data_IF_759526768881
#
_entry.id   IF_759526768881
#
_cell.length_a   1.000
_cell.length_b   1.000
_cell.length_c   1.000
_cell.angle_alpha   90.00
_cell.angle_beta   90.00
_cell.angle_gamma   90.00
#
_symmetry.space_group_name_H-M   'P 1'
#
loop_
_entity.id
_entity.type
_entity.pdbx_description
1 polymer ?
#
# COMPACT_ATOMS: atom_id res chain seq x y z
N UNK A 1 -28.80 3.08 -14.07
CA UNK A 1 -28.43 2.21 -12.96
C UNK A 1 -27.23 2.09 -12.45
N UNK A 2 -26.97 2.44 -11.38
CA UNK A 2 -25.65 1.79 -10.82
C UNK A 2 -25.38 0.26 -10.02
N UNK A 3 -24.40 -0.43 -10.16
CA UNK A 3 -23.93 -1.60 -9.20
C UNK A 3 -23.51 -1.66 -8.97
N UNK A 4 -22.52 -1.88 -7.82
CA UNK A 4 -21.70 -2.15 -6.63
C UNK A 4 -20.95 -3.68 -6.94
N UNK A 5 -19.91 -3.25 -7.90
CA UNK A 5 -19.26 -4.76 -7.85
C UNK A 5 -17.92 -4.91 -6.98
N UNK A 6 -17.90 -6.36 -6.05
CA UNK A 6 -16.99 -6.34 -5.43
C UNK A 6 -15.63 -7.51 -6.27
N UNK A 7 -14.62 -6.49 -6.58
CA UNK A 7 -13.78 -7.21 -7.06
C UNK A 7 -12.53 -7.92 -6.34
N UNK A 8 -12.82 -9.53 -6.29
CA UNK A 8 -11.80 -10.40 -5.34
C UNK A 8 -10.46 -10.55 -6.26
N UNK A 9 -9.84 -10.48 -5.48
CA UNK A 9 -8.10 -11.02 -6.48
C UNK A 9 -7.35 -11.79 -5.28
N UNK A 10 -7.46 -12.91 -6.11
CA UNK A 10 -6.62 -14.50 -6.22
C UNK A 10 -4.77 -14.17 -6.39
N UNK A 11 -4.08 -14.89 -5.79
CA UNK A 11 -3.13 -15.10 -6.00
C UNK A 11 -2.83 -15.63 -6.97
N UNK A 12 -2.30 -15.24 -8.99
CA UNK A 12 -2.49 -15.60 -9.57
C UNK A 12 -1.18 -16.64 -9.58
N UNK A 13 -1.77 -18.23 -10.23
CA UNK A 13 -1.05 -19.14 -10.35
C UNK A 13 -0.68 -20.33 -9.03
N UNK A 14 -1.33 -20.17 -7.72
CA UNK A 14 -1.47 -20.99 -7.00
C UNK A 14 -2.79 -21.31 -6.39
N UNK A 15 -3.03 -23.03 -6.69
CA UNK A 15 -4.50 -23.05 -6.35
C UNK A 15 -4.36 -23.03 -4.67
N UNK A 16 -5.85 -22.31 -4.71
CA UNK A 16 -6.28 -22.47 -3.56
C UNK A 16 -6.61 -23.68 -2.40
N UNK A 17 -5.94 -23.93 -1.40
CA UNK A 17 -6.19 -24.72 -0.49
C UNK A 17 -7.22 -24.75 0.67
N UNK A 18 -8.12 -25.50 1.13
CA UNK A 18 -9.21 -25.57 1.71
C UNK A 18 -9.08 -24.87 2.83
N UNK A 19 -9.93 -24.16 3.66
CA UNK A 19 -9.86 -23.34 4.88
C UNK A 19 -10.74 -24.41 5.66
N UNK A 20 -10.05 -24.66 6.86
CA UNK A 20 -10.09 -25.22 8.29
C UNK A 20 -10.04 -24.68 9.07
N UNK A 21 -10.88 -23.68 9.81
CA UNK A 21 -12.46 -23.50 9.60
C UNK A 21 -12.30 -22.17 8.28
N UNK A 22 -13.51 -22.43 7.56
CA UNK A 22 -13.46 -21.22 6.17
C UNK A 22 -14.61 -21.56 5.55
N UNK A 23 -15.23 -20.72 4.29
CA UNK A 23 -15.78 -20.93 3.75
C UNK A 23 -14.72 -21.65 2.11
N UNK A 24 -15.52 -22.80 1.52
CA UNK A 24 -14.60 -23.45 0.42
C UNK A 24 -15.50 -23.81 -0.87
N UNK A 25 -15.18 -23.24 -2.00
CA UNK A 25 -16.06 -23.84 -3.34
C UNK A 25 -15.17 -24.83 -4.15
N UNK A 26 -15.76 -26.04 -4.52
CA UNK A 26 -14.95 -27.48 -5.04
C UNK A 26 -15.54 -27.28 -6.69
N UNK A 27 -15.00 -27.49 -7.90
CA UNK A 27 -15.14 -27.61 -9.22
C UNK A 27 -15.85 -29.02 -9.09
N UNK A 28 -16.27 -29.80 -9.81
CA UNK A 28 -16.80 -31.28 -10.15
C UNK A 28 -15.83 -32.15 -9.98
N UNK A 29 -14.09 -31.71 -10.39
CA UNK A 29 -13.44 -32.86 -9.63
C UNK A 29 -12.42 -33.35 -8.23
N UNK A 30 -13.53 -31.94 -7.81
CA UNK A 30 -13.34 -31.90 -6.06
C UNK A 30 -11.75 -31.15 -5.57
N UNK A 31 -11.52 -30.01 -6.79
CA UNK A 31 -10.68 -29.48 -6.58
C UNK A 31 -10.59 -27.92 -5.50
N UNK A 32 -10.17 -27.44 -4.99
CA UNK A 32 -10.69 -26.03 -4.15
C UNK A 32 -10.44 -24.97 -5.07
N UNK A 33 -11.35 -24.58 -5.63
CA UNK A 33 -11.65 -23.58 -6.35
C UNK A 33 -11.34 -22.08 -5.85
N UNK A 34 -12.31 -22.12 -4.38
CA UNK A 34 -12.04 -20.93 -3.32
C UNK A 34 -11.78 -21.12 -2.43
N UNK A 35 -11.14 -20.67 -1.44
CA UNK A 35 -11.18 -21.19 0.29
C UNK A 35 -10.88 -19.59 1.09
N UNK A 36 -11.15 -19.53 1.83
CA UNK A 36 -11.01 -18.30 3.00
C UNK A 36 -10.08 -18.90 3.62
N UNK A 37 -9.25 -19.15 3.45
CA UNK A 37 -7.68 -19.85 4.01
C UNK A 37 -6.78 -19.10 3.52
N UNK A 38 -6.71 -18.21 2.21
CA UNK A 38 -6.26 -16.59 1.89
C UNK A 38 -7.13 -15.85 2.06
N UNK A 39 -7.28 -14.64 2.95
CA UNK A 39 -7.93 -13.74 2.67
C UNK A 39 -8.38 -13.67 1.51
N UNK A 40 -9.67 -13.24 0.48
CA UNK A 40 -9.43 -12.16 -0.27
C UNK A 40 -9.52 -10.73 0.06
N UNK A 41 -8.53 -10.21 -1.16
CA UNK A 41 -7.68 -9.00 -1.02
C UNK A 41 -9.39 -8.00 -1.75
N UNK A 42 -10.50 -7.65 -0.47
CA UNK A 42 -11.80 -6.51 -0.87
C UNK A 42 -11.22 -5.34 -1.09
N UNK A 43 -11.42 -4.75 -2.32
CA UNK A 43 -11.38 -3.24 -2.59
C UNK A 43 -12.57 -2.94 -2.73
N UNK A 44 -13.07 -1.63 -1.80
CA UNK A 44 -14.07 -0.89 -1.59
C UNK A 44 -13.94 0.39 -2.40
N UNK A 45 -13.55 0.73 -3.62
CA UNK A 45 -13.07 1.36 -4.76
C UNK A 45 -13.03 2.95 -3.98
N UNK A 46 -11.84 3.33 -2.50
CA UNK A 46 -11.68 4.01 -1.91
C UNK A 46 -9.96 3.69 -1.78
N UNK A 47 -9.28 5.21 -2.20
CA UNK A 47 -7.83 5.36 -1.97
C UNK A 47 -7.62 6.44 -1.46
N UNK A 48 -6.59 6.39 -0.84
CA UNK A 48 -5.22 7.40 -0.22
C UNK A 48 -4.03 7.84 -1.11
N UNK A 49 -4.07 9.14 -1.18
CA UNK A 49 -2.63 9.56 -1.78
C UNK A 49 -1.85 10.29 -0.55
N UNK A 50 -0.71 9.76 -0.75
CA UNK A 50 0.43 10.25 0.70
C UNK A 50 1.31 11.77 0.42
N UNK A 51 1.11 12.40 1.41
CA UNK A 51 1.82 13.73 1.28
C UNK A 51 2.59 13.64 2.53
N UNK A 52 3.49 14.81 2.89
CA UNK A 52 4.55 15.05 3.60
C UNK A 52 3.66 15.30 4.77
N UNK A 53 2.52 15.87 4.35
CA UNK A 53 1.66 16.36 5.92
C UNK A 53 1.05 14.93 6.53
N UNK A 54 0.85 14.99 8.04
CA UNK A 54 0.18 14.12 8.17
C UNK A 54 -1.31 13.94 8.16
N UNK A 55 -2.12 12.65 7.25
CA UNK A 55 -3.54 12.15 7.14
C UNK A 55 -3.63 11.39 7.90
N UNK A 56 -5.33 11.25 8.08
CA UNK A 56 -5.80 10.15 8.22
C UNK A 56 -6.09 9.17 7.02
N UNK A 57 -6.15 8.01 7.41
CA UNK A 57 -6.26 7.08 6.27
C UNK A 57 -7.56 6.84 6.55
N UNK A 58 -8.21 6.63 5.37
CA UNK A 58 -9.72 6.55 4.70
C UNK A 58 -10.38 5.36 5.85
N UNK A 59 -11.30 5.15 6.57
CA UNK A 59 -11.93 3.78 7.14
C UNK A 59 -11.12 2.93 8.01
N UNK A 60 -10.09 3.83 8.26
CA UNK A 60 -9.32 3.07 9.54
C UNK A 60 -8.28 1.88 8.62
N UNK A 61 -8.34 2.07 7.47
CA UNK A 61 -7.95 0.57 6.65
C UNK A 61 -6.50 0.71 6.11
N UNK A 62 -6.05 -0.86 5.53
CA UNK A 62 -4.16 -0.66 5.35
C UNK A 62 -4.18 -0.16 3.90
N UNK A 63 -2.83 0.93 4.18
CA UNK A 63 -2.15 0.74 2.58
C UNK A 63 -0.71 0.50 2.65
N UNK A 64 -1.02 0.01 1.27
CA UNK A 64 0.64 -0.69 0.30
C UNK A 64 2.06 -0.19 0.93
N UNK A 65 2.82 -0.40 1.92
CA UNK A 65 4.25 -0.01 2.04
C UNK A 65 5.01 0.48 0.93
N UNK A 66 5.61 1.10 0.52
CA UNK A 66 6.60 1.48 -0.61
C UNK A 66 7.48 2.93 -0.55
N UNK A 67 7.86 3.40 -1.71
CA UNK A 67 8.97 4.43 -1.87
C UNK A 67 8.07 5.23 -2.77
N UNK A 68 7.89 6.12 -1.87
CA UNK A 68 7.24 7.42 -2.78
C UNK A 68 7.72 8.83 -2.99
N UNK A 69 8.75 8.83 -3.77
CA UNK A 69 9.90 9.65 -3.85
C UNK A 69 11.23 9.55 -3.59
N UNK A 70 11.67 11.05 -3.44
CA UNK A 70 12.69 11.34 -3.09
C UNK A 70 13.20 12.75 -2.16
N UNK A 71 13.49 12.46 -1.03
CA UNK A 71 13.40 13.14 0.29
C UNK A 71 15.46 14.19 0.23
N UNK A 72 15.11 15.56 0.37
CA UNK A 72 16.14 16.29 0.68
C UNK A 72 16.45 16.74 2.17
N UNK A 73 16.73 16.14 3.07
CA UNK A 73 16.65 16.44 4.60
C UNK A 73 17.48 18.03 4.45
N UNK A 74 18.09 18.40 4.20
CA UNK A 74 18.68 19.69 3.76
C UNK A 74 19.74 20.33 2.57
N UNK A 75 19.20 21.46 2.14
CA UNK A 75 20.20 21.95 1.13
C UNK A 75 21.74 22.66 1.46
N UNK A 76 22.40 22.09 2.50
CA UNK A 76 23.52 21.96 2.81
C UNK A 76 24.71 22.08 2.21
N UNK A 77 25.51 22.87 2.12
CA UNK A 77 27.10 22.61 1.38
C UNK A 77 26.99 21.87 -0.12
N UNK A 78 28.19 21.68 -0.50
CA UNK A 78 27.62 20.92 -1.95
C UNK A 78 27.56 19.99 -2.59
N UNK A 79 27.66 18.72 -1.69
CA UNK A 79 26.72 17.57 -1.84
C UNK A 79 25.98 17.49 -0.81
N UNK A 80 24.24 17.38 -1.42
CA UNK A 80 23.20 17.01 -1.14
C UNK A 80 22.92 15.28 -1.37
N UNK A 81 22.33 14.99 0.07
CA UNK A 81 22.09 13.63 0.32
C UNK A 81 20.66 13.64 0.69
N UNK A 82 20.32 11.97 -0.57
CA UNK A 82 18.82 12.10 -0.82
C UNK A 82 18.77 10.95 -0.43
N UNK A 83 17.19 10.79 0.54
CA UNK A 83 16.71 9.54 1.05
C UNK A 83 15.56 9.39 0.02
N UNK A 84 15.28 8.09 0.11
CA UNK A 84 13.44 7.49 -0.30
C UNK A 84 12.67 8.49 0.96
N UNK A 85 11.03 8.81 0.09
CA UNK A 85 10.39 8.97 1.37
C UNK A 85 9.73 7.34 1.30
N UNK A 86 9.39 7.13 2.55
CA UNK A 86 9.19 6.24 2.79
C UNK A 86 7.62 6.69 4.27
N UNK A 87 6.95 5.41 4.34
CA UNK A 87 5.45 5.67 5.50
C UNK A 87 6.32 5.50 6.94
N UNK A 88 5.44 6.76 7.38
CA UNK A 88 5.57 7.27 8.73
C UNK A 88 4.45 7.18 9.41
N UNK A 89 3.95 6.23 10.12
CA UNK A 89 2.46 6.29 11.10
C UNK A 89 3.13 6.66 12.43
N UNK A 90 1.85 7.19 13.18
CA UNK A 90 1.87 7.93 14.58
C UNK A 90 0.06 7.86 14.77
N UNK A 91 -0.55 7.75 15.77
CA UNK A 91 -2.09 7.60 16.04
C UNK A 91 -3.14 7.70 15.30
N UNK A 92 -2.66 6.64 14.00
CA UNK A 92 -3.73 6.34 13.29
C UNK A 92 -3.75 7.10 12.11
N UNK A 93 -2.75 8.14 11.88
CA UNK A 93 -2.04 9.01 10.36
C UNK A 93 -1.14 8.69 9.81
N UNK A 94 -0.89 8.68 8.22
CA UNK A 94 0.06 8.22 7.62
C UNK A 94 0.80 9.97 6.97
N UNK A 95 2.21 9.78 6.99
CA UNK A 95 2.79 10.65 5.83
C UNK A 95 4.23 10.42 5.57
N UNK A 96 4.48 10.59 3.94
CA UNK A 96 5.57 10.54 3.85
C UNK A 96 6.67 11.12 4.61
N UNK A 97 7.78 10.38 5.21
CA UNK A 97 8.51 10.55 5.94
C UNK A 97 9.75 10.19 5.74
N UNK A 98 11.30 10.53 5.93
CA UNK A 98 12.93 10.15 6.06
C UNK A 98 12.80 8.41 5.79
N UNK A 99 12.69 7.74 4.55
CA UNK A 99 13.40 6.49 4.30
C UNK A 99 14.92 6.28 4.10
N UNK A 100 15.10 5.42 3.52
CA UNK A 100 16.25 5.03 2.74
C UNK A 100 17.26 6.18 2.51
N UNK A 101 18.67 5.68 2.79
CA UNK A 101 19.20 6.77 2.26
C UNK A 101 19.60 6.23 0.64
N UNK A 102 19.72 6.90 -0.51
CA UNK A 102 20.16 6.43 -1.63
C UNK A 102 21.24 7.01 -2.41
N UNK A 103 21.59 7.92 -1.88
CA UNK A 103 22.97 8.43 -2.30
C UNK A 103 23.32 9.97 -2.38
N UNK A 104 24.33 10.78 -2.94
CA UNK A 104 24.19 12.25 -3.03
C UNK A 104 23.88 12.78 -4.81
N UNK A 105 23.78 14.02 -4.78
CA UNK A 105 24.14 14.75 -6.22
C UNK A 105 24.45 15.96 -5.32
N UNK A 106 25.05 17.00 -6.86
CA UNK A 106 25.37 18.19 -6.36
C UNK A 106 24.27 19.15 -5.88
N UNK A 107 24.53 20.29 -5.60
CA UNK A 107 23.36 20.99 -5.26
C UNK A 107 22.07 21.38 -6.33
N UNK A 108 22.70 21.66 -7.81
CA UNK A 108 22.10 22.22 -8.81
C UNK A 108 21.40 20.93 -9.19
N UNK A 109 21.35 19.83 -8.98
CA UNK A 109 21.16 18.65 -9.20
C UNK A 109 19.92 17.89 -8.59
N UNK A 110 20.13 18.13 -7.81
CA UNK A 110 19.26 18.01 -5.53
C UNK A 110 17.65 18.22 -6.24
N UNK A 111 16.71 17.30 -5.92
CA UNK A 111 15.34 17.54 -6.12
C UNK A 111 14.59 16.62 -4.87
N UNK A 112 13.44 17.04 -4.76
CA UNK A 112 13.12 16.42 -3.88
C UNK A 112 11.47 16.73 -4.31
N UNK A 113 10.28 15.40 -3.89
CA UNK A 113 9.24 15.31 -4.23
C UNK A 113 8.72 14.28 -3.42
N UNK A 114 7.04 14.07 -2.82
CA UNK A 114 6.83 13.05 -2.76
C UNK A 114 6.05 12.69 -4.00
N UNK A 115 6.19 11.46 -4.68
CA UNK A 115 5.19 10.71 -5.71
C UNK A 115 3.64 11.38 -5.42
N UNK A 116 2.56 11.67 -5.94
CA UNK A 116 1.71 11.69 -5.60
C UNK A 116 0.78 10.31 -6.05
N UNK A 117 1.12 9.02 -6.06
CA UNK A 117 0.28 7.88 -5.90
C UNK A 117 -0.96 7.41 -5.55
N UNK A 118 -2.26 7.49 -5.85
CA UNK A 118 -3.23 6.61 -5.56
C UNK A 118 -3.14 5.79 -5.01
N UNK A 119 -3.50 5.33 -3.70
CA UNK A 119 -2.51 3.42 -3.08
C UNK A 119 -3.85 3.27 -3.03
N UNK A 120 -4.69 1.98 -2.90
CA UNK A 120 -6.02 1.50 -2.68
C UNK A 120 -5.59 1.60 -0.68
N UNK A 121 -7.06 1.64 -0.42
CA UNK A 121 -7.19 1.06 1.18
C UNK A 121 -8.18 -0.41 1.18
N UNK A 122 -7.59 -0.80 2.00
CA UNK A 122 -8.37 -2.13 2.37
C UNK A 122 -8.45 -2.29 3.71
N UNK A 123 -10.19 -2.43 3.54
CA UNK A 123 -10.87 -2.68 4.80
C UNK A 123 -10.07 -3.15 5.88
N UNK A 124 -10.20 -2.96 7.26
CA UNK A 124 -10.33 -3.81 7.90
C UNK A 124 -10.96 -4.97 7.65
N UNK A 125 -10.46 -6.16 7.85
CA UNK A 125 -11.50 -7.34 7.69
C UNK A 125 -11.60 -8.07 8.83
N UNK A 126 -11.28 -7.90 10.35
CA UNK A 126 -11.32 -8.40 11.63
C UNK A 126 -11.69 -7.46 12.35
N UNK A 127 -12.78 -7.41 12.56
CA UNK A 127 -13.38 -6.61 14.00
C UNK A 127 -14.17 -7.55 15.05
#
# INVERSE_FOLDING_TARGET
MSGTVDVVIFAGGVSPVAANPGFNIYNAAGQCTFSTARRPFVYLGVNFVLSATAQTVPGGGYVPVGRFGLRVPSYGGGRIYHYHYGLVMQNGTLRAGRGLYVGWSDRQLANAGVTPISLPVIPDMYV
#
